data_IF_175698077830
#
_entry.id   IF_175698077830
#
_cell.length_a   1.000
_cell.length_b   1.000
_cell.length_c   1.000
_cell.angle_alpha   90.00
_cell.angle_beta   90.00
_cell.angle_gamma   90.00
#
_symmetry.space_group_name_H-M   'P 1'
#
loop_
_entity.id
_entity.type
_entity.pdbx_description
1 polymer ?
#
# COMPACT_ATOMS: atom_id res chain seq x y z
N UNK A 1 -16.19 0.08 -14.47
CA UNK A 1 -15.53 -0.43 -15.81
C UNK A 1 -15.20 -1.72 -15.28
N UNK A 2 -14.71 -2.69 -16.67
CA UNK A 2 -14.15 -3.60 -16.39
C UNK A 2 -12.86 -3.80 -15.84
N UNK A 3 -11.74 -3.34 -15.63
CA UNK A 3 -10.62 -3.02 -15.30
C UNK A 3 -10.44 -3.12 -14.24
N UNK A 4 -11.63 -1.92 -13.72
CA UNK A 4 -11.48 -1.62 -11.84
C UNK A 4 -12.43 -2.94 -11.15
N UNK A 5 -13.79 -3.33 -11.76
CA UNK A 5 -14.22 -4.90 -11.46
C UNK A 5 -13.19 -5.93 -11.33
N UNK A 6 -12.91 -6.24 -12.16
CA UNK A 6 -11.77 -7.22 -12.42
C UNK A 6 -10.49 -6.68 -10.99
N UNK A 7 -10.02 -5.88 -10.51
CA UNK A 7 -8.80 -5.52 -10.01
C UNK A 7 -9.88 -5.64 -8.73
N UNK A 8 -11.17 -5.57 -8.61
CA UNK A 8 -11.71 -5.79 -6.93
C UNK A 8 -11.71 -7.40 -6.78
N UNK A 9 -12.29 -7.76 -7.97
CA UNK A 9 -12.72 -9.48 -7.66
C UNK A 9 -10.88 -10.04 -7.40
N UNK A 10 -10.00 -9.59 -8.11
CA UNK A 10 -8.87 -10.12 -8.05
C UNK A 10 -8.14 -10.02 -6.31
N UNK A 11 -8.61 -8.56 -6.05
CA UNK A 11 -8.38 -8.12 -4.65
C UNK A 11 -8.45 -9.00 -3.78
N UNK A 12 -10.40 -9.32 -3.47
CA UNK A 12 -10.78 -10.30 -2.98
C UNK A 12 -10.66 -11.92 -3.25
N UNK A 13 -10.28 -12.17 -4.18
CA UNK A 13 -9.85 -13.53 -3.93
C UNK A 13 -8.43 -13.83 -3.42
N UNK A 14 -7.28 -12.34 -3.87
CA UNK A 14 -6.36 -12.71 -3.23
C UNK A 14 -6.02 -12.46 -1.71
N UNK A 15 -7.48 -12.00 -0.71
CA UNK A 15 -7.80 -11.89 0.42
C UNK A 15 -8.08 -13.43 1.31
N UNK A 16 -9.18 -14.10 0.26
CA UNK A 16 -9.63 -15.31 0.28
C UNK A 16 -8.07 -16.33 0.68
N UNK A 17 -7.25 -15.91 -0.37
CA UNK A 17 -6.38 -17.57 -0.41
C UNK A 17 -5.06 -16.73 0.66
N UNK A 18 -4.95 -15.33 1.28
CA UNK A 18 -4.35 -15.21 2.51
C UNK A 18 -4.66 -15.83 3.42
N UNK A 19 -5.81 -15.72 3.62
CA UNK A 19 -6.69 -16.28 4.94
C UNK A 19 -6.54 -17.47 4.68
N UNK A 20 -6.94 -18.27 4.03
CA UNK A 20 -6.43 -19.97 3.85
C UNK A 20 -5.50 -20.33 4.08
N UNK A 21 -4.24 -19.20 3.65
CA UNK A 21 -2.96 -19.87 3.34
C UNK A 21 -2.31 -19.43 5.04
N UNK A 22 -2.99 -18.23 5.99
CA UNK A 22 -2.37 -18.22 7.14
C UNK A 22 -2.97 -19.03 8.41
N UNK A 23 -4.08 -20.13 8.15
CA UNK A 23 -4.67 -20.68 8.50
C UNK A 23 -4.37 -22.07 8.52
N UNK A 24 -3.90 -22.68 7.32
CA UNK A 24 -2.98 -23.88 6.84
C UNK A 24 -1.47 -24.05 7.21
N UNK A 25 -0.86 -22.46 7.08
CA UNK A 25 0.51 -22.62 7.68
C UNK A 25 1.05 -22.92 9.01
N UNK A 26 -0.23 -22.66 9.72
CA UNK A 26 -0.09 -22.96 11.33
C UNK A 26 -0.39 -24.28 11.99
N UNK A 27 -0.70 -25.42 10.57
CA UNK A 27 -0.90 -26.91 11.13
C UNK A 27 0.00 -27.53 11.02
N UNK A 28 0.18 -28.25 12.25
CA UNK A 28 1.53 -29.27 12.03
C UNK A 28 1.93 -29.95 10.77
N UNK A 29 3.01 -29.79 10.33
CA UNK A 29 3.40 -30.75 9.16
C UNK A 29 2.64 -30.69 7.69
N UNK A 30 1.81 -28.80 7.26
CA UNK A 30 1.27 -28.18 6.71
C UNK A 30 2.12 -28.56 5.43
N UNK A 31 1.78 -28.87 4.36
CA UNK A 31 2.84 -28.33 2.55
C UNK A 31 2.54 -27.16 2.90
N UNK A 32 1.56 -26.40 3.52
CA UNK A 32 1.55 -24.82 3.02
C UNK A 32 2.26 -23.93 4.15
N UNK A 33 3.44 -24.32 4.44
CA UNK A 33 4.70 -23.53 5.48
C UNK A 33 5.08 -22.71 4.26
N UNK A 34 4.67 -21.11 4.82
CA UNK A 34 5.50 -19.92 4.16
C UNK A 34 6.54 -19.68 5.04
N UNK A 35 7.25 -20.27 5.59
CA UNK A 35 8.83 -19.49 6.47
C UNK A 35 8.25 -18.45 7.21
N UNK A 36 6.56 -17.76 7.06
CA UNK A 36 6.51 -17.18 8.09
C UNK A 36 6.46 -17.10 9.90
N UNK A 37 7.01 -16.59 10.55
CA UNK A 37 7.07 -16.84 11.64
C UNK A 37 5.60 -16.65 12.42
N UNK A 38 5.67 -17.47 13.63
CA UNK A 38 4.15 -17.74 13.82
C UNK A 38 3.66 -16.32 14.14
N UNK A 39 4.28 -15.54 15.11
CA UNK A 39 3.56 -14.22 15.55
C UNK A 39 3.39 -13.28 14.51
N UNK A 40 3.60 -13.28 13.11
CA UNK A 40 3.27 -12.57 12.20
C UNK A 40 2.08 -13.17 11.36
N UNK A 41 2.21 -14.28 11.65
CA UNK A 41 0.69 -15.09 10.59
C UNK A 41 -0.54 -14.47 11.59
N UNK A 42 -0.22 -14.46 13.03
CA UNK A 42 -1.61 -14.49 14.27
C UNK A 42 -1.57 -12.83 13.93
N UNK A 43 -0.70 -11.86 14.12
CA UNK A 43 -0.98 -10.28 13.18
C UNK A 43 -1.66 -10.21 12.13
N UNK A 44 -0.98 -11.44 10.96
CA UNK A 44 -1.80 -10.62 9.61
C UNK A 44 -3.33 -11.27 9.99
N UNK A 45 -3.53 -12.70 10.50
CA UNK A 45 -4.80 -13.12 10.89
C UNK A 45 -5.88 -12.13 11.81
N UNK A 46 -5.57 -11.47 12.41
CA UNK A 46 -5.90 -10.27 13.26
C UNK A 46 -6.37 -9.25 12.37
N UNK A 47 -5.60 -8.78 11.28
CA UNK A 47 -5.74 -7.59 10.43
C UNK A 47 -7.03 -8.19 9.20
N UNK A 48 -6.78 -9.23 9.02
CA UNK A 48 -7.94 -9.97 7.81
C UNK A 48 -9.11 -9.99 8.62
N UNK A 49 -8.98 -10.42 10.06
CA UNK A 49 -10.59 -10.86 10.39
C UNK A 49 -11.09 -9.01 10.58
N UNK A 50 -10.42 -8.34 10.67
CA UNK A 50 -10.62 -6.59 11.39
C UNK A 50 -11.28 -6.07 10.29
N UNK A 51 -10.89 -6.28 9.29
CA UNK A 51 -10.80 -5.80 7.92
C UNK A 51 -10.13 -4.50 7.59
N UNK A 52 -8.77 -4.48 8.21
CA UNK A 52 -7.98 -3.62 8.44
C UNK A 52 -7.77 -2.91 7.03
N UNK A 53 -7.86 -1.75 6.83
CA UNK A 53 -7.86 -0.97 5.59
C UNK A 53 -6.38 -1.48 4.86
N UNK A 54 -6.43 -1.63 3.64
CA UNK A 54 -4.95 -1.33 2.78
C UNK A 54 -4.62 0.28 2.18
N UNK A 55 -3.66 0.25 1.99
CA UNK A 55 -3.24 1.80 0.90
C UNK A 55 -3.18 1.60 -0.22
N UNK A 56 -2.54 0.89 -0.99
CA UNK A 56 -2.69 0.32 -2.21
C UNK A 56 -2.22 -0.79 -2.87
N UNK A 57 -1.94 -0.90 -4.03
CA UNK A 57 -1.36 -2.21 -4.62
C UNK A 57 -1.48 -2.00 -6.07
N UNK A 58 -0.58 -2.93 -6.72
CA UNK A 58 -0.59 -3.17 -8.23
C UNK A 58 -0.77 -4.50 -8.63
N UNK A 59 -1.84 -4.58 -9.53
CA UNK A 59 -1.94 -5.70 -10.65
C UNK A 59 -1.07 -5.41 -11.87
N UNK A 60 -0.41 -6.38 -12.32
CA UNK A 60 0.05 -6.21 -13.57
C UNK A 60 -1.05 -7.65 -14.34
N UNK A 61 -1.42 -6.70 -15.54
CA UNK A 61 -2.61 -7.48 -16.42
C UNK A 61 -2.11 -7.81 -17.50
N UNK A 62 -2.78 -8.37 -18.22
CA UNK A 62 -2.89 -8.88 -19.31
C UNK A 62 -4.17 -8.51 -20.33
N UNK A 63 -3.97 -7.40 -20.99
CA UNK A 63 -5.43 -6.92 -21.23
C UNK A 63 -5.40 -6.25 -22.53
N UNK A 64 -6.30 -7.64 -23.50
CA UNK A 64 -6.31 -6.90 -24.92
C UNK A 64 -7.39 -5.80 -25.55
N UNK A 65 -8.08 -5.34 -24.35
CA UNK A 65 -9.01 -4.23 -25.23
C UNK A 65 -9.94 -4.81 -25.26
N UNK A 66 -10.60 -4.61 -26.56
CA UNK A 66 -12.04 -4.90 -27.02
C UNK A 66 -12.55 -6.17 -27.55
N UNK A 67 -11.72 -7.38 -27.46
CA UNK A 67 -11.83 -8.51 -28.02
C UNK A 67 -12.68 -9.67 -27.23
N UNK A 68 -13.29 -9.09 -26.09
CA UNK A 68 -14.33 -9.65 -25.37
C UNK A 68 -13.76 -10.55 -24.39
N UNK A 69 -12.60 -10.19 -24.58
CA UNK A 69 -11.67 -11.20 -23.06
C UNK A 69 -11.03 -10.66 -21.81
N UNK A 70 -11.72 -11.53 -20.83
CA UNK A 70 -11.47 -10.31 -19.55
C UNK A 70 -9.92 -10.71 -19.77
N UNK A 71 -9.66 -9.51 -18.68
CA UNK A 71 -7.97 -8.96 -18.40
C UNK A 71 -7.35 -10.67 -17.29
N UNK A 72 -6.44 -10.88 -17.82
CA UNK A 72 -5.75 -12.10 -17.04
C UNK A 72 -4.31 -11.05 -16.14
N UNK A 73 -4.41 -11.52 -14.81
CA UNK A 73 -3.51 -11.43 -13.71
C UNK A 73 -2.16 -12.04 -14.24
N UNK A 74 -0.73 -11.31 -14.20
CA UNK A 74 0.12 -11.96 -14.22
C UNK A 74 0.86 -11.73 -12.51
N UNK A 75 0.64 -10.66 -12.15
CA UNK A 75 0.98 -10.50 -10.47
C UNK A 75 0.20 -9.78 -9.71
N UNK A 76 0.41 -9.61 -8.39
CA UNK A 76 -0.45 -8.82 -7.59
C UNK A 76 1.15 -8.56 -6.71
N UNK A 77 1.41 -7.45 -6.58
CA UNK A 77 2.16 -6.47 -5.41
C UNK A 77 1.02 -5.85 -4.47
N UNK A 78 1.16 -6.51 -3.34
CA UNK A 78 0.95 -6.12 -2.30
C UNK A 78 1.51 -5.27 -1.26
N UNK A 79 2.49 -5.63 -1.38
CA UNK A 79 3.84 -4.55 -0.22
C UNK A 79 4.22 -3.77 -1.24
N UNK A 80 4.08 -2.38 -0.83
CA UNK A 80 5.09 -1.15 -0.96
C UNK A 80 5.33 -1.49 -2.74
N UNK A 81 4.40 -1.61 -3.69
CA UNK A 81 4.85 -2.22 -5.40
C UNK A 81 5.55 -0.68 -5.66
N UNK A 82 6.42 -0.45 -6.84
CA UNK A 82 7.15 0.24 -7.38
C UNK A 82 6.46 0.59 -8.55
N UNK A 83 6.95 1.80 -9.07
CA UNK A 83 6.59 2.46 -9.68
C UNK A 83 5.13 3.59 -9.85
N UNK A 84 5.02 3.71 -8.47
CA UNK A 84 3.63 4.83 -7.76
C UNK A 84 4.22 6.24 -8.00
N UNK A 85 4.92 6.50 -7.80
CA UNK A 85 5.37 8.05 -8.32
C UNK A 85 5.20 8.27 -10.05
N UNK A 86 6.14 7.31 -10.65
CA UNK A 86 6.20 7.44 -12.43
C UNK A 86 4.61 7.49 -12.45
N UNK A 87 3.56 6.66 -11.92
CA UNK A 87 2.09 6.37 -12.45
C UNK A 87 1.01 7.62 -11.51
N UNK A 88 1.70 8.44 -10.46
CA UNK A 88 0.87 9.04 -9.92
C UNK A 88 1.08 10.78 -10.43
N UNK A 89 2.40 10.94 -10.39
CA UNK A 89 2.94 12.35 -10.66
C UNK A 89 3.86 11.99 -11.72
N UNK A 90 4.72 11.38 -12.33
CA UNK A 90 5.69 11.81 -13.48
C UNK A 90 4.73 11.53 -14.92
N UNK A 91 3.77 10.68 -14.87
CA UNK A 91 2.89 10.78 -16.26
C UNK A 91 1.96 11.89 -16.25
N UNK A 92 1.47 12.69 -15.26
CA UNK A 92 0.70 13.64 -15.15
C UNK A 92 1.50 15.02 -15.77
N UNK A 93 2.91 15.05 -14.96
CA UNK A 93 3.69 16.25 -16.09
C UNK A 93 4.17 15.69 -17.31
N UNK A 94 4.21 14.80 -17.77
CA UNK A 94 4.68 14.21 -18.73
C UNK A 94 3.54 14.52 -19.48
N UNK A 95 2.05 14.63 -19.30
CA UNK A 95 1.05 14.74 -20.03
C UNK A 95 0.34 16.22 -20.24
N UNK A 96 0.99 17.05 -19.17
CA UNK A 96 0.76 18.65 -19.42
C UNK A 96 2.14 18.96 -20.23
N UNK A 97 3.37 18.69 -20.00
CA UNK A 97 4.59 18.94 -20.75
C UNK A 97 4.51 18.53 -22.35
N UNK A 98 4.20 17.71 -22.82
CA UNK A 98 4.15 17.19 -24.14
C UNK A 98 2.99 17.18 -24.97
N UNK A 99 1.35 17.57 -24.17
CA UNK A 99 0.24 17.50 -24.66
C UNK A 99 -0.56 19.14 -24.46
N UNK A 100 -0.68 19.65 -23.06
CA UNK A 100 -1.21 20.85 -23.20
C UNK A 100 -0.58 21.77 -23.02
N UNK A 101 0.99 22.02 -22.89
CA UNK A 101 1.61 23.30 -23.30
C UNK A 101 1.70 23.19 -24.52
N UNK A 102 1.70 21.70 -25.29
CA UNK A 102 1.33 21.93 -26.98
C UNK A 102 0.19 22.70 -27.83
N UNK A 103 -1.05 22.98 -26.92
CA UNK A 103 -2.55 23.19 -26.89
C UNK A 103 -2.96 21.69 -27.82
N UNK A 104 -2.67 20.31 -27.37
CA UNK A 104 -3.48 19.72 -27.66
C UNK A 104 -4.43 19.19 -26.83
N UNK A 105 -5.58 19.02 -27.33
CA UNK A 105 -7.23 18.84 -26.79
C UNK A 105 -7.51 17.33 -26.54
N UNK A 106 -8.45 17.13 -26.17
CA UNK A 106 -9.28 15.42 -26.09
C UNK A 106 -8.53 14.75 -25.46
N UNK A 107 -7.55 14.86 -25.16
CA UNK A 107 -6.47 14.01 -24.51
C UNK A 107 -6.50 14.24 -22.82
N UNK A 108 -6.71 13.09 -22.27
CA UNK A 108 -6.65 12.65 -20.88
C UNK A 108 -5.97 12.03 -20.34
N UNK A 109 -5.88 11.70 -18.66
CA UNK A 109 -5.65 10.26 -18.20
C UNK A 109 -6.30 9.98 -17.12
N UNK A 110 -6.20 8.97 -17.06
CA UNK A 110 -7.47 8.19 -16.30
C UNK A 110 -6.77 7.89 -14.96
N UNK A 111 -6.03 8.78 -14.04
CA UNK A 111 -5.22 8.65 -12.59
C UNK A 111 -6.09 9.92 -11.84
N UNK A 112 -6.16 8.83 -10.78
CA UNK A 112 -6.40 9.65 -9.51
C UNK A 112 -5.92 9.12 -8.46
N UNK A 113 -5.21 8.73 -8.25
CA UNK A 113 -4.03 7.97 -7.44
C UNK A 113 -4.06 8.64 -6.60
N UNK A 114 -2.93 10.20 -7.20
CA UNK A 114 -2.74 11.12 -5.59
C UNK A 114 -3.85 11.69 -4.79
N UNK A 115 -5.13 11.92 -5.20
CA UNK A 115 -6.49 11.91 -4.52
C UNK A 115 -6.93 10.98 -3.81
N UNK A 116 -7.04 9.27 -4.71
CA UNK A 116 -7.48 9.04 -3.75
C UNK A 116 -6.40 8.55 -2.46
N UNK A 117 -4.80 8.60 -2.66
CA UNK A 117 -4.24 7.85 -1.95
C UNK A 117 -4.53 9.08 -0.79
N UNK A 118 -4.65 10.36 -0.68
CA UNK A 118 -5.25 11.58 0.56
C UNK A 118 -5.97 11.04 1.50
N UNK A 119 -7.38 10.51 0.38
CA UNK A 119 -8.60 10.35 0.57
C UNK A 119 -8.26 8.81 1.87
N UNK A 120 -7.81 8.15 0.97
CA UNK A 120 -7.47 6.38 2.04
C UNK A 120 -7.23 7.06 3.51
N UNK A 121 -6.10 7.74 3.34
CA UNK A 121 -5.39 8.02 4.54
C UNK A 121 -6.02 9.06 5.68
N UNK A 122 -6.99 9.59 5.12
CA UNK A 122 -8.37 9.57 5.98
C UNK A 122 -9.42 8.65 6.52
N UNK A 123 -9.50 7.36 5.70
CA UNK A 123 -10.29 6.68 5.78
C UNK A 123 -9.35 5.19 7.49
N UNK A 124 -8.01 5.35 6.80
CA UNK A 124 -6.77 4.97 8.08
C UNK A 124 -7.13 5.47 8.81
N UNK A 125 -7.08 6.44 9.24
CA UNK A 125 -6.87 7.22 10.69
C UNK A 125 -8.32 7.30 11.56
N UNK A 126 -9.32 7.47 10.27
CA UNK A 126 -10.60 7.00 11.14
C UNK A 126 -10.75 5.67 11.43
N UNK A 127 -9.88 4.38 11.14
CA UNK A 127 -9.98 3.35 11.30
C UNK A 127 -9.41 3.19 12.80
N UNK A 128 -8.62 3.59 12.91
CA UNK A 128 -7.35 3.43 13.76
C UNK A 128 -7.48 4.28 14.94
N UNK A 129 -8.51 5.53 14.86
CA UNK A 129 -9.38 6.28 15.94
C UNK A 129 -10.20 5.56 16.40
N UNK A 130 -11.49 4.91 15.45
CA UNK A 130 -12.44 3.87 16.11
C UNK A 130 -11.65 2.45 16.62
N UNK A 131 -10.33 1.99 16.93
CA UNK A 131 -9.88 1.08 17.32
C UNK A 131 -9.10 1.57 19.07
N UNK A 132 -8.89 2.47 18.63
CA UNK A 132 -7.68 2.97 19.94
C UNK A 132 -8.11 3.99 20.30
N UNK A 133 -9.15 4.48 19.96
CA UNK A 133 -9.80 6.10 21.21
C UNK A 133 -8.94 7.44 21.11
N UNK A 134 -7.88 7.13 20.57
CA UNK A 134 -6.66 8.40 20.68
C UNK A 134 -5.81 9.16 19.29
N UNK A 135 -6.30 10.08 19.62
CA UNK A 135 -5.96 11.16 18.35
C UNK A 135 -5.11 12.32 19.21
N UNK A 136 -4.03 12.97 17.97
CA UNK A 136 -3.62 12.24 16.85
C UNK A 136 -2.73 11.09 16.81
N UNK A 137 -2.49 10.39 15.81
CA UNK A 137 -1.61 9.46 15.84
C UNK A 137 -0.70 10.10 15.43
N UNK A 138 1.13 9.11 15.25
CA UNK A 138 2.16 9.57 14.77
C UNK A 138 2.37 8.56 13.68
N UNK A 139 2.46 8.48 12.48
CA UNK A 139 2.44 7.88 11.39
C UNK A 139 4.02 7.53 11.02
N UNK A 140 4.25 6.71 10.89
CA UNK A 140 6.22 6.69 11.14
C UNK A 140 6.20 5.79 9.08
N UNK A 141 6.64 6.28 8.34
CA UNK A 141 6.91 6.30 7.31
C UNK A 141 8.67 5.56 6.88
N UNK A 142 8.44 4.42 7.25
CA UNK A 142 10.28 3.70 7.20
C UNK A 142 10.30 3.09 5.87
N UNK A 143 11.48 3.60 5.27
CA UNK A 143 12.28 3.23 4.20
C UNK A 143 13.80 2.56 4.35
N UNK A 144 14.28 1.82 3.28
CA UNK A 144 15.89 1.22 3.53
C UNK A 144 16.70 1.94 3.10
N UNK A 145 17.93 2.24 3.33
CA UNK A 145 18.97 2.80 2.84
C UNK A 145 19.88 1.49 2.41
N UNK A 146 19.68 0.61 2.42
CA UNK A 146 20.15 -0.34 1.61
C UNK A 146 19.96 -0.26 0.22
N UNK A 147 18.95 0.40 -0.66
CA UNK A 147 18.31 0.71 -2.10
C UNK A 147 19.23 1.88 -2.41
N UNK A 148 20.72 1.61 -2.82
CA UNK A 148 21.67 2.48 -3.63
C UNK A 148 20.71 3.62 -4.76
N UNK A 149 19.64 3.16 -5.66
CA UNK A 149 18.67 3.50 -6.25
C UNK A 149 17.69 5.16 -5.50
N UNK A 150 17.73 4.91 -4.81
CA UNK A 150 17.12 5.87 -3.75
C UNK A 150 15.12 5.71 -3.82
N UNK A 151 14.81 4.59 -4.33
CA UNK A 151 13.50 4.52 -4.87
C UNK A 151 12.30 4.32 -3.92
N UNK A 152 13.10 3.26 -2.92
CA UNK A 152 12.28 3.07 -1.51
C UNK A 152 11.68 4.31 -0.68
N UNK A 153 13.28 5.11 -0.75
CA UNK A 153 13.49 6.45 -0.01
C UNK A 153 12.37 7.58 -0.72
N UNK A 154 12.14 7.34 -2.13
CA UNK A 154 11.54 8.68 -3.18
C UNK A 154 10.02 8.06 -2.98
N UNK A 155 9.58 6.46 -3.08
CA UNK A 155 8.09 5.92 -2.92
C UNK A 155 7.37 6.21 -1.15
N UNK A 156 8.62 6.30 -0.43
CA UNK A 156 8.02 6.23 1.18
C UNK A 156 8.36 7.80 1.28
N UNK A 157 8.76 8.58 1.09
CA UNK A 157 8.62 10.31 0.77
C UNK A 157 7.33 10.39 0.14
N UNK A 158 6.97 10.23 -0.74
CA UNK A 158 5.68 10.83 -1.78
C UNK A 158 4.31 10.02 -1.16
N UNK A 159 4.55 8.90 -0.29
CA UNK A 159 3.65 8.17 0.63
C UNK A 159 3.31 9.43 1.69
N UNK A 160 4.46 9.48 2.60
CA UNK A 160 4.17 10.45 3.83
C UNK A 160 3.90 12.00 3.23
N UNK A 161 4.22 12.50 2.10
CA UNK A 161 3.40 13.46 2.01
C UNK A 161 2.00 13.71 1.19
N UNK A 162 1.43 12.85 0.89
CA UNK A 162 -0.24 12.35 0.91
C UNK A 162 -0.68 12.35 1.94
N UNK A 163 0.01 12.02 3.11
CA UNK A 163 -0.35 11.49 4.34
C UNK A 163 -0.17 13.07 5.05
N UNK A 164 0.62 13.46 4.88
CA UNK A 164 0.55 15.33 5.04
C UNK A 164 -0.68 16.12 4.80
N UNK A 165 -0.98 15.70 3.22
CA UNK A 165 -1.86 16.61 2.77
C UNK A 165 -3.27 15.83 3.12
N UNK A 166 -3.44 14.75 4.15
CA UNK A 166 -4.50 14.39 4.81
C UNK A 166 -4.73 14.69 5.99
N UNK A 167 -3.79 15.56 6.35
CA UNK A 167 -3.45 16.28 7.86
C UNK A 167 -2.66 15.60 8.48
N UNK A 168 -2.43 14.11 8.03
CA UNK A 168 -1.51 13.30 9.34
C UNK A 168 -0.55 13.80 10.24
N UNK A 169 -0.04 13.59 11.20
CA UNK A 169 1.45 13.76 11.92
C UNK A 169 2.49 13.03 11.46
N UNK A 170 3.32 13.07 10.66
CA UNK A 170 4.23 11.89 9.72
C UNK A 170 5.31 12.49 10.18
N UNK A 171 6.01 11.10 10.05
CA UNK A 171 7.29 10.97 10.09
C UNK A 171 8.30 10.27 9.27
N UNK A 172 9.45 10.55 8.82
CA UNK A 172 10.74 9.50 7.57
C UNK A 172 11.36 8.78 8.97
N UNK A 173 11.80 7.63 8.71
CA UNK A 173 12.38 7.28 9.68
C UNK A 173 12.94 6.02 8.79
N UNK A 174 14.32 5.47 8.91
CA UNK A 174 15.40 4.64 8.15
C UNK A 174 15.11 3.12 9.30
N UNK A 175 14.55 2.18 8.36
CA UNK A 175 13.88 0.62 9.17
C UNK A 175 14.97 0.46 10.35
N UNK A 176 16.34 0.60 10.10
CA UNK A 176 17.14 0.38 11.39
C UNK A 176 17.24 0.89 12.23
N UNK A 177 16.59 2.34 12.62
CA UNK A 177 15.92 2.53 13.37
C UNK A 177 14.88 2.48 14.56
N UNK A 178 13.98 1.44 13.86
CA UNK A 178 12.74 0.87 14.66
C UNK A 178 13.02 0.07 15.55
N UNK A 179 12.48 0.43 16.66
CA UNK A 179 12.82 -1.11 17.85
C UNK A 179 11.31 -1.45 18.13
N UNK A 180 11.34 -1.85 19.03
CA UNK A 180 10.03 -2.24 19.59
C UNK A 180 10.68 -2.39 21.49
N UNK A 181 9.61 -1.38 22.18
CA UNK A 181 9.34 -1.36 23.95
C UNK A 181 8.89 -2.39 23.97
N UNK A 182 9.37 -3.66 24.74
CA UNK A 182 9.18 -4.76 25.64
C UNK A 182 8.70 -4.15 26.64
N UNK A 183 8.44 -3.42 27.25
CA UNK A 183 7.60 -3.01 27.89
C UNK A 183 6.10 -2.38 27.88
N UNK A 184 6.02 -2.11 26.73
CA UNK A 184 4.58 -1.28 26.50
C UNK A 184 3.80 -1.85 25.33
N UNK A 185 4.84 -3.27 24.59
CA UNK A 185 4.68 -3.83 23.70
C UNK A 185 4.49 -2.72 22.40
N UNK A 186 4.94 -1.43 22.48
CA UNK A 186 4.76 -1.05 21.40
C UNK A 186 6.40 -0.18 20.45
N UNK A 187 5.81 -0.32 18.81
CA UNK A 187 7.28 0.08 18.11
C UNK A 187 7.20 1.59 18.54
N UNK A 188 8.63 1.74 18.30
CA UNK A 188 9.20 3.34 18.73
C UNK A 188 10.62 3.53 17.13
N UNK A 189 10.65 5.15 17.25
CA UNK A 189 11.50 5.44 16.68
C UNK A 189 13.17 5.27 17.60
N UNK A 190 14.11 5.91 16.56
CA UNK A 190 14.98 6.08 17.54
C UNK A 190 15.28 7.65 18.29
N UNK A 191 13.86 8.40 18.52
CA UNK A 191 13.44 9.17 19.27
C UNK A 191 12.74 9.07 20.34
N UNK A 192 12.79 7.74 20.70
CA UNK A 192 11.75 6.98 21.37
C UNK A 192 9.94 7.57 21.35
N UNK A 193 9.57 8.09 19.90
CA UNK A 193 7.98 8.26 19.49
C UNK A 193 7.58 7.19 19.51
N UNK A 194 6.21 6.57 19.52
CA UNK A 194 5.37 5.11 19.45
C UNK A 194 4.02 5.65 18.50
#
# INVERSE_FOLDING_TARGET
DLLERTSENLHMMAKDAAGFLAEESLKPGSPFNLGIPREAIEYATVSLDRDDPSLYSRFDLIYSGNDGRPPRMLEYNADTPTGLVEAALIQWYWHEDVHLKAGVTGIDQWNGIHEELIAQWGRIDDHLGRLHGLRPHMYHFAYTDADDSGEDLMTTGYLMDTAIQAGLTSTLVEMKQLGLDRETARFTDGKNRH
#
